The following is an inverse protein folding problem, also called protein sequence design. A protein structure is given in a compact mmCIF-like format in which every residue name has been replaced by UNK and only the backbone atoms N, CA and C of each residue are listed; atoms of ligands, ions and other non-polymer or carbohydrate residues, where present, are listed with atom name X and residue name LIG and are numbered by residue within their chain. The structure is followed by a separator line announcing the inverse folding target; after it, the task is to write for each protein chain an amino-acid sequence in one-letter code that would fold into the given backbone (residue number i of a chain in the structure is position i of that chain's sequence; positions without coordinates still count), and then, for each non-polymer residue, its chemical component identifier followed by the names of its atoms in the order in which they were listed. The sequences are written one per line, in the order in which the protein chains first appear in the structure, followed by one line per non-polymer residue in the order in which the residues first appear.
data_IF_752723842528
#
_entry.id   IF_752723842528
#
_cell.length_a   1.000
_cell.length_b   1.000
_cell.length_c   1.000
_cell.angle_alpha   90.00
_cell.angle_beta   90.00
_cell.angle_gamma   90.00
#
_symmetry.space_group_name_H-M   'P 1'
#
loop_
_entity.id
_entity.type
_entity.pdbx_description
1 polymer ?
#
# COMPACT_ATOMS: atom_id res chain seq x y z
N UNK A 1 10.07 14.75 14.27
CA UNK A 1 10.40 13.66 13.37
C UNK A 1 9.55 12.68 13.98
N UNK A 2 9.85 11.99 15.01
CA UNK A 2 9.57 10.96 15.71
C UNK A 2 7.67 11.31 16.00
N UNK A 3 7.22 11.95 15.87
CA UNK A 3 5.81 12.68 16.05
C UNK A 3 5.03 12.23 14.89
N UNK A 4 5.56 13.00 13.58
CA UNK A 4 5.59 12.80 12.12
C UNK A 4 5.04 11.41 12.10
N UNK A 5 6.02 10.44 12.42
CA UNK A 5 5.74 8.71 12.73
C UNK A 5 4.61 8.01 12.75
N UNK A 6 4.74 8.83 14.27
CA UNK A 6 3.55 8.44 15.11
C UNK A 6 2.64 8.35 14.55
N UNK A 7 2.22 9.96 13.68
CA UNK A 7 1.01 10.10 13.38
C UNK A 7 0.54 9.22 12.34
N UNK A 8 1.07 9.38 11.34
CA UNK A 8 1.42 8.06 10.20
C UNK A 8 1.01 6.75 10.58
N UNK A 9 1.71 6.00 11.44
CA UNK A 9 0.87 4.94 12.29
C UNK A 9 -0.40 4.81 12.54
N UNK A 10 -0.63 6.28 13.27
CA UNK A 10 -1.87 6.37 13.71
C UNK A 10 -3.03 6.25 12.84
N UNK A 11 -2.51 6.95 11.75
CA UNK A 11 -3.28 7.61 10.38
C UNK A 11 -3.66 5.54 9.52
N UNK A 12 -2.44 4.88 9.53
CA UNK A 12 -2.96 4.01 8.71
C UNK A 12 -3.96 3.06 10.22
N UNK A 13 -3.86 2.79 11.39
CA UNK A 13 -4.98 2.22 12.07
C UNK A 13 -6.24 2.76 12.01
N UNK A 14 -6.43 4.08 12.05
CA UNK A 14 -7.62 4.41 11.38
C UNK A 14 -7.99 3.97 10.11
N UNK A 15 -7.51 4.22 9.33
CA UNK A 15 -7.78 3.77 7.64
C UNK A 15 -8.27 2.14 7.29
N UNK A 16 -7.62 1.32 8.41
CA UNK A 16 -7.75 0.04 8.67
C UNK A 16 -9.58 0.04 9.48
N UNK A 17 -9.36 0.51 9.96
CA UNK A 17 -10.94 0.61 11.04
C UNK A 17 -12.09 1.34 9.68
N UNK A 18 -12.01 2.49 9.16
CA UNK A 18 -12.41 2.74 8.01
C UNK A 18 -12.95 2.32 6.90
N UNK A 19 -11.82 1.28 6.42
CA UNK A 19 -11.76 0.37 5.33
C UNK A 19 -12.94 -0.60 5.85
N UNK A 20 -13.29 -1.07 6.80
CA UNK A 20 -14.62 -1.85 7.61
C UNK A 20 -15.74 -1.72 7.28
N UNK A 21 -15.77 -0.30 6.76
CA UNK A 21 -17.59 0.91 6.70
C UNK A 21 -17.33 1.45 5.21
N UNK A 22 -16.49 0.74 4.75
CA UNK A 22 -16.60 1.32 2.97
C UNK A 22 -17.34 -0.25 2.27
N UNK A 23 -18.37 -0.23 1.64
CA UNK A 23 -18.72 -1.32 0.92
C UNK A 23 -18.40 -1.72 0.08
N UNK A 24 -18.13 -2.48 -0.64
CA UNK A 24 -17.86 -2.80 -2.31
C UNK A 24 -19.05 -2.42 -3.18
N UNK A 25 -18.69 -2.08 -3.86
CA UNK A 25 -19.99 -1.44 -4.97
C UNK A 25 -20.01 -2.83 -5.95
N UNK A 26 -21.54 -3.39 -5.59
CA UNK A 26 -21.72 -4.22 -6.42
C UNK A 26 -22.13 -4.20 -8.17
N UNK A 27 -22.83 -2.52 -8.36
CA UNK A 27 -22.72 -2.21 -9.82
C UNK A 27 -21.80 -2.28 -10.39
N UNK A 28 -20.18 -2.03 -9.81
CA UNK A 28 -18.78 -2.25 -10.63
C UNK A 28 -18.15 -3.34 -10.43
N UNK A 29 -18.50 -4.36 -10.42
CA UNK A 29 -18.17 -5.56 -10.03
C UNK A 29 -17.76 -5.85 -8.91
N UNK A 30 -18.28 -6.26 -7.67
CA UNK A 30 -17.32 -5.55 -6.49
C UNK A 30 -15.85 -4.79 -6.09
N UNK A 31 -16.42 -3.94 -7.20
CA UNK A 31 -14.57 -3.21 -6.75
C UNK A 31 -15.07 -2.12 -5.13
N UNK A 32 -13.89 -2.04 -4.63
CA UNK A 32 -13.87 -1.24 -3.81
C UNK A 32 -12.74 -0.28 -3.40
N UNK A 33 -12.83 0.84 -2.62
CA UNK A 33 -11.78 1.93 -2.40
C UNK A 33 -10.54 1.24 -1.44
N UNK A 34 -9.79 1.19 -1.61
CA UNK A 34 -8.29 0.43 -0.53
C UNK A 34 -7.85 1.19 0.65
N UNK A 35 -8.93 1.68 0.94
CA UNK A 35 -7.89 2.92 2.02
C UNK A 35 -6.80 2.60 2.91
N UNK A 36 -6.76 1.71 3.31
CA UNK A 36 -5.22 0.76 4.16
C UNK A 36 -4.35 1.17 3.15
N UNK A 37 -4.08 0.19 1.56
CA UNK A 37 -3.29 0.59 0.44
C UNK A 37 -3.20 2.12 0.61
N UNK A 38 -4.05 2.85 0.40
CA UNK A 38 -3.71 4.07 -0.06
C UNK A 38 -3.03 4.65 0.50
N UNK A 39 -3.65 5.11 2.15
CA UNK A 39 -2.63 5.37 3.35
C UNK A 39 -1.09 4.81 3.25
N UNK A 40 -0.97 3.19 3.11
CA UNK A 40 0.13 3.41 3.25
C UNK A 40 1.33 3.76 1.52
N UNK A 41 0.42 3.62 1.05
CA UNK A 41 1.25 3.81 -0.45
C UNK A 41 1.43 5.17 -0.37
N UNK A 42 0.66 6.16 -0.09
CA UNK A 42 1.16 8.07 -0.10
C UNK A 42 1.90 8.01 1.25
N UNK A 43 2.14 7.18 2.46
CA UNK A 43 3.28 7.20 3.61
C UNK A 43 4.32 6.98 3.24
N UNK A 44 4.42 5.93 2.24
CA UNK A 44 5.56 6.00 2.44
C UNK A 44 6.68 6.41 1.20
N UNK A 45 5.81 7.32 0.30
CA UNK A 45 6.59 8.44 -0.29
C UNK A 45 7.50 9.34 1.01
N UNK A 46 6.49 10.27 1.82
CA UNK A 46 6.79 11.08 2.52
C UNK A 46 7.87 10.38 3.75
N UNK A 47 8.19 9.30 3.82
CA UNK A 47 8.66 8.92 4.95
C UNK A 47 10.45 8.06 4.27
N UNK A 48 11.41 8.08 5.05
CA UNK A 48 12.48 8.01 4.93
C UNK A 48 12.38 6.09 5.07
N UNK A 49 13.29 5.36 4.57
CA UNK A 49 13.45 3.46 4.46
C UNK A 49 12.90 2.75 5.60
N UNK A 50 13.70 3.13 6.71
CA UNK A 50 13.42 2.39 8.25
C UNK A 50 11.93 2.64 8.58
N UNK A 51 11.39 3.93 8.50
CA UNK A 51 9.66 3.86 8.77
C UNK A 51 8.82 3.48 7.89
N UNK A 52 9.10 3.66 6.54
CA UNK A 52 8.18 2.50 5.90
C UNK A 52 8.56 1.37 5.73
N UNK A 53 9.47 0.57 6.45
CA UNK A 53 8.80 -0.72 6.34
C UNK A 53 8.65 -1.11 7.87
N UNK A 54 8.55 -0.47 8.81
CA UNK A 54 7.69 -0.55 9.81
C UNK A 54 5.99 0.00 9.70
N UNK A 55 5.62 0.96 8.54
CA UNK A 55 4.95 1.03 8.08
C UNK A 55 3.81 -0.25 7.31
N UNK A 56 4.87 -0.91 6.42
CA UNK A 56 3.94 -2.14 5.39
C UNK A 56 3.94 -3.47 6.42
N UNK A 57 4.99 -3.22 7.69
CA UNK A 57 4.70 -4.80 8.80
C UNK A 57 3.57 -3.97 9.07
N UNK A 58 3.11 -2.76 9.69
CA UNK A 58 1.61 -2.72 10.20
C UNK A 58 0.54 -2.95 9.65
N UNK A 59 0.63 -2.21 7.79
CA UNK A 59 -0.11 -2.31 7.21
C UNK A 59 -0.69 -3.63 6.58
N UNK A 60 0.70 -4.28 6.47
CA UNK A 60 0.18 -6.01 6.04
C UNK A 60 -0.21 -6.99 6.86
N UNK A 61 0.52 -6.40 8.45
CA UNK A 61 -0.15 -6.86 9.60
C UNK A 61 -1.77 -7.46 9.63
N UNK A 62 -1.84 -5.99 9.50
CA UNK A 62 -3.57 -5.35 10.10
C UNK A 62 -4.52 -6.20 8.42
N UNK A 63 -3.79 -5.92 7.17
CA UNK A 63 -4.25 -6.31 6.35
C UNK A 63 -4.73 -7.98 6.26
N UNK A 64 -4.03 -9.01 7.14
CA UNK A 64 -3.97 -10.19 7.13
C UNK A 64 -5.16 -10.67 7.72
N UNK A 65 -4.86 -9.99 9.50
CA UNK A 65 -5.86 -10.33 10.65
C UNK A 65 -7.31 -9.52 10.19
N UNK A 66 -7.32 -8.72 9.44
CA UNK A 66 -8.56 -8.50 8.61
C UNK A 66 -8.91 -9.49 7.94
N UNK A 67 -8.22 -10.36 7.16
CA UNK A 67 -8.83 -11.34 5.85
C UNK A 67 -8.72 -12.38 6.94
N UNK A 68 -8.15 -12.68 7.93
CA UNK A 68 -8.31 -14.50 8.34
C UNK A 68 -8.91 -14.49 9.38
N UNK A 69 -9.49 -13.59 9.81
CA UNK A 69 -10.54 -13.68 11.23
C UNK A 69 -11.67 -14.04 10.53
N UNK A 70 -11.84 -14.40 9.58
CA UNK A 70 -12.97 -14.93 9.20
C UNK A 70 -13.04 -16.51 9.64
N UNK A 71 -14.59 -16.97 9.66
CA UNK A 71 -14.73 -18.15 10.13
C UNK A 71 -13.78 -19.55 9.63
N UNK A 72 -12.66 -19.38 10.44
CA UNK A 72 -11.96 -20.47 9.48
C UNK A 72 -11.69 -21.75 10.28
N UNK A 73 -12.68 -21.91 11.29
CA UNK A 73 -12.96 -23.15 11.93
C UNK A 73 -13.81 -23.80 11.86
N UNK A 74 -14.93 -23.60 11.04
CA UNK A 74 -16.01 -24.37 10.79
C UNK A 74 -15.74 -26.29 9.97
N UNK A 75 -16.63 -26.66 10.38
CA UNK A 75 -16.36 -28.18 9.85
C UNK A 75 -16.32 -28.07 8.27
N UNK A 76 -15.73 -29.07 7.85
CA UNK A 76 -15.34 -29.04 6.50
C UNK A 76 -16.89 -29.45 5.67
N UNK A 77 -17.45 -29.92 6.30
CA UNK A 77 -18.86 -30.71 5.58
C UNK A 77 -19.80 -29.30 5.54
N UNK A 78 -19.72 -27.98 6.42
CA UNK A 78 -20.32 -27.11 5.95
C UNK A 78 -19.62 -25.80 5.23
N UNK A 79 -18.98 -26.09 5.59
CA UNK A 79 -18.14 -24.69 4.51
C UNK A 79 -17.23 -25.25 3.20
N UNK A 80 -17.97 -25.27 2.07
CA UNK A 80 -17.21 -25.76 0.69
C UNK A 80 -16.71 -24.31 0.38
N UNK A 81 -16.69 -23.58 1.15
CA UNK A 81 -16.07 -21.87 0.54
C UNK A 81 -14.31 -22.37 0.70
N UNK A 82 -13.28 -22.44 -0.78
CA UNK A 82 -12.15 -22.41 -0.43
C UNK A 82 -12.33 -21.25 -0.06
N UNK A 83 -10.99 -21.26 0.86
CA UNK A 83 -10.47 -19.58 1.71
C UNK A 83 -9.63 -18.83 0.43
N UNK A 84 -10.01 -17.64 -0.29
CA UNK A 84 -9.88 -17.06 -0.64
C UNK A 84 -9.08 -16.10 -0.55
N UNK A 85 -8.22 -16.68 0.79
CA UNK A 85 -7.60 -15.03 1.03
C UNK A 85 -5.95 -16.20 1.44
N UNK A 86 -4.72 -15.07 1.23
CA UNK A 86 -3.30 -15.45 1.00
C UNK A 86 -3.03 -15.91 2.97
N UNK A 87 -2.06 -16.63 3.17
CA UNK A 87 -2.03 -17.29 4.64
C UNK A 87 -1.17 -16.18 5.25
N UNK A 88 -1.42 -15.81 6.05
CA UNK A 88 -0.69 -14.82 7.56
C UNK A 88 0.91 -14.82 7.46
N UNK A 89 1.27 -13.24 6.50
CA UNK A 89 2.41 -12.96 6.36
C UNK A 89 2.74 -12.51 4.91
N UNK A 90 1.81 -13.32 3.96
CA UNK A 90 2.40 -12.68 2.70
C UNK A 90 2.53 -11.58 2.42
N UNK A 91 1.12 -10.90 2.85
CA UNK A 91 0.67 -9.39 2.65
C UNK A 91 1.80 -8.63 3.51
N UNK A 92 2.83 -8.54 4.41
CA UNK A 92 2.96 -8.20 4.66
C UNK A 92 4.59 -8.05 3.85
N UNK A 93 5.24 -9.23 3.65
CA UNK A 93 5.77 -8.88 1.54
C UNK A 93 5.47 -8.12 0.82
N UNK A 94 3.93 -8.06 -0.02
CA UNK A 94 3.62 -7.52 -0.71
C UNK A 94 3.74 -5.85 -0.23
N UNK A 95 3.48 -5.85 1.03
CA UNK A 95 3.30 -3.88 1.35
C UNK A 95 4.79 -4.03 1.60
N UNK A 96 5.52 -4.86 2.01
CA UNK A 96 7.38 -4.80 1.99
C UNK A 96 7.84 -4.13 0.59
N UNK A 97 7.56 -5.03 -0.58
CA UNK A 97 7.62 -4.86 -1.74
C UNK A 97 7.47 -3.71 -2.40
N UNK A 98 5.82 -3.20 -2.74
CA UNK A 98 5.13 -1.83 -2.40
C UNK A 98 5.88 -0.55 -2.21
N UNK A 99 6.28 -0.84 -1.20
CA UNK A 99 6.88 0.11 -0.03
C UNK A 99 8.33 0.81 -0.78
N UNK A 100 8.87 -0.48 -1.34
CA UNK A 100 10.49 0.10 -1.50
C UNK A 100 10.02 0.02 -3.48
N UNK A 101 9.53 -0.23 -4.12
CA UNK A 101 8.59 1.02 -5.05
C UNK A 101 8.52 1.95 -5.05
N UNK A 102 7.44 2.26 -4.06
CA UNK A 102 7.12 4.14 -4.07
C UNK A 102 8.45 4.51 -3.47
N UNK A 103 9.27 4.05 -2.80
CA UNK A 103 10.43 4.94 -2.98
C UNK A 103 11.66 4.62 -3.76
N UNK A 104 11.24 4.34 -4.62
CA UNK A 104 12.38 4.06 -6.15
C UNK A 104 11.63 5.04 -6.41
N UNK A 105 10.46 5.31 -6.60
CA UNK A 105 9.75 6.00 -7.65
C UNK A 105 10.00 7.47 -7.01
N UNK A 106 9.93 7.70 -5.71
CA UNK A 106 9.79 8.75 -4.95
C UNK A 106 10.36 10.62 -5.74
N UNK A 107 11.57 9.70 -6.01
CA UNK A 107 11.76 11.70 -7.10
C UNK A 107 11.22 12.06 -8.08
N UNK A 108 10.24 11.03 -8.30
CA UNK A 108 8.93 11.68 -9.27
C UNK A 108 7.87 12.54 -8.82
N UNK A 109 7.74 12.42 -7.66
CA UNK A 109 6.49 13.12 -6.69
C UNK A 109 7.37 14.51 -6.69
N UNK A 110 8.71 14.41 -6.96
CA UNK A 110 9.63 15.93 -6.11
C UNK A 110 9.20 17.17 -7.21
N UNK A 111 8.37 16.93 -8.25
CA UNK A 111 7.98 17.87 -9.34
C UNK A 111 6.84 18.06 -8.97
N UNK A 112 5.82 18.35 -8.04
CA UNK A 112 4.26 19.00 -7.62
C UNK A 112 3.32 18.70 -8.86
N UNK A 113 3.52 17.78 -9.06
CA UNK A 113 2.19 16.99 -9.87
C UNK A 113 1.47 15.91 -9.64
N UNK A 114 0.71 16.44 -8.74
CA UNK A 114 -0.43 15.70 -7.40
C UNK A 114 -0.81 15.02 -8.82
N UNK A 115 -1.21 15.00 -10.22
CA UNK A 115 -1.97 14.02 -11.00
C UNK A 115 -1.04 13.05 -11.37
N UNK A 116 0.65 12.97 -11.17
CA UNK A 116 1.37 11.86 -11.33
C UNK A 116 1.41 11.25 -10.14
N UNK A 117 1.24 11.89 -8.56
CA UNK A 117 1.41 10.81 -7.99
C UNK A 117 -0.05 10.22 -7.78
N UNK A 118 -0.90 10.82 -8.20
CA UNK A 118 -2.56 9.92 -8.30
C UNK A 118 -2.32 8.90 -9.00
N UNK A 119 -1.80 9.02 -9.95
CA UNK A 119 -1.32 7.77 -11.42
C UNK A 119 -0.28 6.76 -10.86
N UNK A 120 0.46 7.61 -10.47
CA UNK A 120 1.41 6.33 -9.90
C UNK A 120 1.00 5.73 -8.89
N UNK A 121 0.15 6.32 -7.60
CA UNK A 121 -0.22 5.08 -6.62
C UNK A 121 -1.30 4.25 -7.04
N UNK A 122 -2.31 4.46 -7.92
CA UNK A 122 -3.23 4.03 -8.90
C UNK A 122 -2.58 2.77 -9.50
N UNK A 123 -1.31 2.79 -10.12
CA UNK A 123 -0.84 1.77 -10.75
C UNK A 123 0.11 0.79 -9.99
N UNK A 124 0.33 1.44 -8.67
CA UNK A 124 0.85 0.76 -7.56
C UNK A 124 -0.31 -0.26 -7.15
N UNK A 125 -1.41 0.57 -6.48
CA UNK A 125 -2.54 -0.25 -6.21
C UNK A 125 -2.72 -1.26 -7.66
N UNK A 126 -2.73 -1.95 -8.32
CA UNK A 126 -2.93 -2.45 -9.70
C UNK A 126 -2.24 -3.50 -9.23
N UNK A 127 -0.89 -3.12 -9.30
CA UNK A 127 0.22 -3.87 -9.37
C UNK A 127 -0.19 -5.15 -8.04
N UNK A 128 0.27 -4.03 -6.52
CA UNK A 128 -0.37 -4.77 -5.62
C UNK A 128 -1.34 -5.89 -5.62
N UNK A 129 -2.61 -5.68 -5.98
CA UNK A 129 -3.82 -6.31 -6.77
C UNK A 129 -3.43 -7.61 -7.34
N UNK A 130 -2.78 -7.60 -8.35
CA UNK A 130 -2.15 -8.36 -9.29
C UNK A 130 -1.38 -9.64 -8.74
N UNK A 131 -0.26 -8.65 -7.95
CA UNK A 131 0.81 -9.59 -7.34
C UNK A 131 -0.09 -10.51 -6.62
N UNK A 132 -1.05 -9.89 -5.43
CA UNK A 132 -2.07 -10.75 -4.64
C UNK A 132 -3.07 -12.12 -5.37
N UNK A 133 -3.74 -11.55 -6.15
CA UNK A 133 -3.97 -12.81 -7.02
C UNK A 133 -3.56 -13.56 -7.80
N UNK A 134 -2.34 -13.32 -8.07
CA UNK A 134 -1.41 -14.18 -8.88
C UNK A 134 -0.60 -14.93 -7.88
N UNK A 135 -0.39 -14.65 -6.49
CA UNK A 135 -0.25 -15.66 -5.54
C UNK A 135 -0.83 -16.63 -4.52
N UNK A 136 -2.51 -15.86 -4.97
CA UNK A 136 -3.25 -16.95 -4.75
C UNK A 136 -3.00 -17.94 -5.23
N UNK A 137 -3.52 -17.90 -6.54
CA UNK A 137 -3.96 -18.41 -7.86
C UNK A 137 -2.57 -19.62 -7.48
N UNK A 138 -1.50 -19.16 -7.97
CA UNK A 138 -0.30 -20.03 -7.31
C UNK A 138 -0.10 -21.17 -6.49
N UNK A 139 -0.72 -20.62 -5.25
CA UNK A 139 -0.76 -21.62 -3.99
C UNK A 139 -1.73 -22.35 -4.34
N UNK A 140 -3.11 -21.98 -5.19
CA UNK A 140 -4.17 -23.38 -5.25
C UNK A 140 -3.55 -24.13 -6.43
N UNK A 141 -2.77 -23.66 -7.44
CA UNK A 141 -2.42 -24.67 -8.59
C UNK A 141 -2.84 -24.59 -9.58
N UNK A 142 -4.17 -23.52 -9.21
CA UNK A 142 -4.91 -23.69 -10.63
C UNK A 142 -5.08 -22.41 -11.40
N UNK A 143 -4.33 -22.22 -12.63
CA UNK A 143 -3.84 -20.88 -13.84
C UNK A 143 -5.68 -20.63 -13.91
N UNK A 144 -6.47 -19.89 -13.43
CA UNK A 144 -7.42 -19.59 -13.57
C UNK A 144 -7.91 -18.02 -13.78
N UNK A 145 -7.67 -17.54 -15.26
CA UNK A 145 -7.80 -16.01 -14.89
C UNK A 145 -9.43 -15.60 -15.42
N UNK A 146 -10.26 -15.55 -14.48
CA UNK A 146 -11.32 -15.06 -15.65
C UNK A 146 -11.39 -13.76 -15.28
N UNK A 147 -12.23 -13.02 -16.91
CA UNK A 147 -11.87 -11.52 -16.62
C UNK A 147 -12.97 -10.81 -15.57
N UNK A 148 -13.39 -11.79 -14.94
CA UNK A 148 -14.37 -10.38 -14.27
C UNK A 148 -13.34 -9.91 -13.59
N UNK A 149 -12.28 -11.24 -12.94
CA UNK A 149 -11.44 -10.53 -11.47
C UNK A 149 -10.28 -9.02 -11.86
N UNK A 150 -10.25 -9.44 -13.30
CA UNK A 150 -9.27 -8.27 -13.96
C UNK A 150 -10.02 -7.11 -13.95
N UNK A 151 -11.28 -7.11 -14.13
CA UNK A 151 -12.24 -6.13 -14.37
C UNK A 151 -12.21 -5.23 -13.27
N UNK A 152 -12.92 -6.03 -12.07
CA UNK A 152 -12.45 -6.38 -10.43
C UNK A 152 -11.33 -5.09 -10.02
N UNK A 153 -10.01 -5.55 -10.42
CA UNK A 153 -8.67 -5.43 -10.16
C UNK A 153 -8.37 -3.95 -10.62
N UNK A 154 -9.28 -3.77 -12.00
CA UNK A 154 -8.41 -2.58 -12.36
C UNK A 154 -9.65 -1.33 -11.59
N UNK A 155 -10.93 -1.89 -11.68
CA UNK A 155 -11.72 -0.35 -11.06
C UNK A 155 -11.67 -0.26 -9.29
N UNK A 156 -10.87 -1.01 -8.87
CA UNK A 156 -10.53 -1.11 -7.51
C UNK A 156 -9.36 0.09 -7.49
N UNK A 157 -8.53 -0.24 -8.74
CA UNK A 157 -7.24 0.47 -8.52
C UNK A 157 -7.60 1.87 -9.30
N UNK A 158 -8.42 1.81 -10.25
CA UNK A 158 -8.83 3.42 -10.60
C UNK A 158 -10.12 3.96 -9.78
N UNK A 159 -11.00 3.36 -8.44
CA UNK A 159 -11.59 4.40 -7.29
C UNK A 159 -10.52 4.52 -6.63
N UNK A 160 -9.50 3.82 -5.96
CA UNK A 160 -8.38 4.61 -4.92
C UNK A 160 -7.34 5.31 -5.93
N UNK A 161 -7.18 5.05 -6.84
CA UNK A 161 -6.27 6.05 -7.23
C UNK A 161 -7.05 7.67 -7.23
N UNK A 162 -8.81 7.88 -7.57
CA UNK A 162 -9.48 8.81 -7.65
C UNK A 162 -9.65 9.36 -6.14
N UNK A 163 -8.93 8.34 -5.23
CA UNK A 163 -9.15 8.66 -3.96
C UNK A 163 -7.77 9.62 -3.05
N UNK A 164 -6.56 9.22 -4.36
CA UNK A 164 -5.35 9.26 -4.11
C UNK A 164 -5.24 10.83 -3.64
N UNK A 165 -5.71 11.98 -4.09
CA UNK A 165 -5.16 13.50 -3.82
C UNK A 165 -5.40 14.03 -2.68
N UNK A 166 -6.35 13.35 -2.18
CA UNK A 166 -7.03 13.73 -1.09
C UNK A 166 -6.60 13.62 0.53
N UNK A 167 -5.94 11.85 0.39
CA UNK A 167 -5.03 11.20 1.24
C UNK A 167 -3.48 12.11 0.98
N UNK A 168 -3.14 12.19 -0.03
CA UNK A 168 -2.27 13.09 -0.32
C UNK A 168 -2.07 14.60 0.60
N UNK A 169 -3.56 15.06 0.49
CA UNK A 169 -3.26 16.40 1.15
C UNK A 169 -3.68 16.14 2.54
N UNK A 170 -3.77 15.17 3.04
CA UNK A 170 -4.01 14.89 4.37
C UNK A 170 -2.80 14.94 5.09
N UNK A 171 -1.87 14.10 4.31
CA UNK A 171 -0.48 13.51 4.77
C UNK A 171 0.57 15.24 4.52
N UNK A 172 0.19 15.93 3.89
CA UNK A 172 0.59 17.07 3.37
C UNK A 172 0.74 17.86 4.48
N UNK A 173 -0.43 18.11 4.91
CA UNK A 173 -1.03 18.45 6.11
C UNK A 173 -0.56 18.31 7.57
N UNK A 174 -0.44 16.80 7.24
CA UNK A 174 0.39 16.81 8.32
C UNK A 174 1.74 16.43 8.97
N UNK A 175 2.55 16.74 7.87
CA UNK A 175 3.87 16.82 7.38
C UNK A 175 3.97 18.80 8.07
N UNK A 176 3.29 19.18 7.56
CA UNK A 176 3.30 20.99 7.63
C UNK A 176 3.43 21.28 9.05
N UNK A 177 1.83 20.03 9.68
CA UNK A 177 1.26 20.31 11.21
C UNK A 177 2.38 20.25 12.08
N UNK A 178 3.82 19.05 11.70
CA UNK A 178 5.17 18.50 12.37
C UNK A 178 5.89 19.36 11.76
N UNK A 179 5.79 20.49 11.34
CA UNK A 179 7.27 21.01 10.67
C UNK A 179 8.41 19.89 10.24
N UNK A 180 7.76 18.39 9.54
CA UNK A 180 8.66 17.51 8.82
C UNK A 180 9.14 17.70 7.67
N UNK A 181 10.38 17.93 7.24
CA UNK A 181 10.71 17.96 5.76
C UNK A 181 10.66 16.71 4.94
N UNK A 182 9.69 16.33 4.35
CA UNK A 182 9.84 15.31 3.37
C UNK A 182 10.99 15.70 2.46
N UNK A 183 11.46 14.35 2.28
CA UNK A 183 13.24 14.10 1.43
C UNK A 183 12.57 13.45 0.48
N UNK A 184 12.91 13.55 -0.78
CA UNK A 184 12.29 12.98 -1.83
C UNK A 184 13.51 12.57 -2.52
N UNK A 185 14.66 11.83 -2.01
CA UNK A 185 15.95 11.94 -2.18
C UNK A 185 16.16 10.31 -2.92
N UNK A 186 15.03 9.38 -2.59
CA UNK A 186 14.84 7.98 -3.61
C UNK A 186 15.61 7.04 -2.53
N UNK A 187 15.75 6.10 -3.16
CA UNK A 187 16.81 4.33 -2.72
C UNK A 187 18.88 5.22 -2.94
N UNK A 188 18.71 6.06 -3.94
CA UNK A 188 19.85 6.25 -4.59
C UNK A 188 21.10 6.95 -3.66
N UNK A 189 20.19 7.79 -2.55
CA UNK A 189 21.48 8.05 -1.22
C UNK A 189 21.93 7.58 -0.20
N UNK A 190 22.05 6.29 -0.22
CA UNK A 190 22.27 5.28 0.89
C UNK A 190 24.27 4.80 -0.11
N UNK A 191 23.72 4.17 -1.18
CA UNK A 191 25.08 4.04 -1.92
C UNK A 191 26.03 4.85 -2.85
N UNK A 192 25.90 6.01 -2.83
CA UNK A 192 26.46 6.59 -3.41
C UNK A 192 26.95 7.90 -2.48
N UNK A 193 27.64 8.28 -1.56
CA UNK A 193 28.03 8.98 -1.06
C UNK A 193 29.90 9.02 -1.30
N UNK A 194 30.33 9.21 -2.98
CA UNK A 194 31.56 9.30 -2.64
C UNK A 194 32.07 10.32 -1.37
N UNK A 195 32.68 9.79 -0.85
CA UNK A 195 33.89 10.45 0.03
C UNK A 195 34.30 11.40 -0.67
N UNK A 196 34.07 12.91 -0.79
CA UNK A 196 34.68 14.19 -1.07
C UNK A 196 36.26 13.53 -0.20
N UNK A 197 37.02 13.09 -1.19
CA UNK A 197 38.82 12.91 -0.56
C UNK A 197 38.98 14.73 -0.90
N UNK A 198 38.77 15.37 0.13
CA UNK A 198 39.69 16.38 0.47
C UNK A 198 41.21 16.36 0.30
N UNK A 199 41.37 16.16 -0.40
CA UNK A 199 43.04 16.59 -0.71
C UNK A 199 43.50 18.27 -0.32
N UNK A 200 43.53 18.09 0.98
CA UNK A 200 44.35 19.13 1.25
C UNK A 200 45.88 19.44 0.60
N UNK A 201 45.96 20.14 -0.29
CA UNK A 201 47.40 20.41 -0.57
C UNK A 201 47.67 22.03 -0.96
#
# INVERSE_FOLDING_TARGET
MIRYHISLFILVLIACVLQQFIPAVTALFDARILLLHLVFLCGAVTVGFSPMLGLAFLAGFLWDANNTLGPQGGDPAVYHHQTETLRFGYSILLFGLMGILMQGIQPLFRKGAWQLSAILTGIATFLYLLAEFLLITFVRGEWIFPGKVLTQIWLTAAMTMLCSPLIFAIIFKLAKFFDYTIRYDGLKRRYFTPEAYTLDN
#
